data_IF_687149409177
#
_entry.id   IF_687149409177
#
_cell.length_a   1.000
_cell.length_b   1.000
_cell.length_c   1.000
_cell.angle_alpha   90.00
_cell.angle_beta   90.00
_cell.angle_gamma   90.00
#
_symmetry.space_group_name_H-M   'P 1'
#
loop_
_entity.id
_entity.type
_entity.pdbx_description
1 polymer ?
#
# COMPACT_ATOMS: atom_id res chain seq x y z
N UNK A 1 -20.01 -12.01 10.94
CA UNK A 1 -19.23 -12.12 9.43
C UNK A 1 -17.90 -13.07 10.29
N UNK A 2 -17.63 -14.81 10.01
CA UNK A 2 -16.42 -15.20 10.52
C UNK A 2 -15.32 -15.03 9.78
N UNK A 3 -13.77 -14.45 10.46
CA UNK A 3 -12.62 -13.76 10.05
C UNK A 3 -12.00 -15.07 9.96
N UNK A 4 -11.38 -15.14 8.79
CA UNK A 4 -10.37 -16.34 8.02
C UNK A 4 -9.11 -15.54 8.49
N UNK A 5 -8.19 -16.58 8.45
CA UNK A 5 -6.58 -16.83 8.98
C UNK A 5 -6.03 -15.59 7.72
N UNK A 6 -6.98 -15.81 6.45
CA UNK A 6 -6.26 -15.00 5.28
C UNK A 6 -6.35 -13.72 5.39
N UNK A 7 -7.18 -13.21 6.64
CA UNK A 7 -7.89 -11.82 6.62
C UNK A 7 -7.30 -11.13 7.88
N UNK A 8 -5.96 -11.71 8.26
CA UNK A 8 -4.86 -11.58 9.67
C UNK A 8 -4.15 -10.64 8.93
N UNK A 9 -3.47 -10.44 7.60
CA UNK A 9 -2.62 -9.68 7.07
C UNK A 9 -3.29 -8.01 7.00
N UNK A 10 -4.98 -8.25 6.47
CA UNK A 10 -5.14 -7.08 6.45
C UNK A 10 -5.73 -6.30 7.72
N UNK A 11 -6.06 -6.93 8.75
CA UNK A 11 -5.84 -6.26 10.12
C UNK A 11 -5.04 -5.76 10.78
N UNK A 12 -4.15 -6.83 10.42
CA UNK A 12 -2.25 -5.36 10.75
C UNK A 12 -1.87 -4.69 10.23
N UNK A 13 -2.71 -4.53 8.54
CA UNK A 13 -2.21 -3.39 8.13
C UNK A 13 -3.05 -2.71 8.41
N UNK A 14 -4.40 -2.60 8.73
CA UNK A 14 -5.88 -1.87 8.53
C UNK A 14 -5.19 -0.80 10.34
N UNK A 15 -4.55 -1.52 11.15
CA UNK A 15 -4.22 -1.07 12.28
C UNK A 15 -2.89 -0.26 12.48
N UNK A 16 -1.75 -0.72 11.41
CA UNK A 16 -0.40 -0.51 11.98
C UNK A 16 -0.33 0.55 10.88
N UNK A 17 -0.37 0.52 10.00
CA UNK A 17 -0.24 1.12 8.58
C UNK A 17 -0.29 2.32 8.29
N UNK A 18 -2.02 2.67 8.94
CA UNK A 18 -2.20 4.31 8.60
C UNK A 18 -1.06 5.05 9.84
N UNK A 19 -1.12 4.64 10.99
CA UNK A 19 -0.65 5.71 12.04
C UNK A 19 1.08 5.06 11.79
N UNK A 20 1.71 4.09 11.05
CA UNK A 20 3.17 4.20 11.20
C UNK A 20 3.65 5.15 9.76
N UNK A 21 2.40 5.07 8.56
CA UNK A 21 2.85 5.83 7.32
C UNK A 21 2.86 7.65 7.76
N UNK A 22 1.15 8.22 8.74
CA UNK A 22 1.77 9.08 8.78
C UNK A 22 2.73 9.60 9.50
N UNK A 23 2.94 8.74 10.84
CA UNK A 23 4.29 9.17 10.87
C UNK A 23 5.56 9.46 10.26
N UNK A 24 5.93 8.56 9.85
CA UNK A 24 7.01 8.68 8.71
C UNK A 24 6.26 9.96 8.13
N UNK A 25 5.42 10.23 7.37
CA UNK A 25 5.27 11.54 6.56
C UNK A 25 5.31 12.46 7.54
N UNK A 26 4.83 12.90 8.81
CA UNK A 26 4.93 13.75 9.52
C UNK A 26 6.05 14.02 9.78
N UNK A 27 7.42 13.24 10.48
CA UNK A 27 8.64 13.48 10.14
C UNK A 27 9.75 13.66 9.18
N UNK A 28 9.05 13.29 8.06
CA UNK A 28 10.12 13.48 6.74
C UNK A 28 9.94 14.50 6.23
N UNK A 29 8.84 15.03 6.27
CA UNK A 29 8.34 16.75 6.28
C UNK A 29 8.68 17.65 7.25
N UNK A 30 8.94 17.58 8.52
CA UNK A 30 9.04 18.16 9.64
C UNK A 30 7.97 18.87 10.09
N UNK A 31 6.79 18.05 10.13
CA UNK A 31 5.17 18.81 10.24
C UNK A 31 5.00 18.80 11.45
N UNK A 32 5.85 18.10 12.81
CA UNK A 32 5.67 17.91 14.11
C UNK A 32 5.29 18.87 14.58
N UNK A 33 5.78 20.17 14.40
CA UNK A 33 4.83 21.78 14.93
C UNK A 33 3.70 22.18 14.17
N UNK A 34 3.71 21.67 12.94
CA UNK A 34 2.08 22.03 12.62
C UNK A 34 1.14 21.89 13.35
N UNK A 35 0.16 22.70 14.29
CA UNK A 35 -1.19 22.21 15.08
C UNK A 35 -2.02 22.61 14.05
N UNK A 36 -3.26 21.40 14.00
CA UNK A 36 -4.88 22.32 14.02
C UNK A 36 -4.98 22.69 12.49
N UNK A 37 -3.52 22.47 11.34
CA UNK A 37 -3.67 22.62 10.05
C UNK A 37 -4.93 21.59 9.31
N UNK A 38 -5.80 22.10 8.77
CA UNK A 38 -6.87 21.24 7.69
C UNK A 38 -5.67 20.39 6.58
N UNK A 39 -4.95 20.74 6.41
CA UNK A 39 -3.76 20.25 5.56
C UNK A 39 -3.19 18.65 6.57
N UNK A 40 -2.96 18.70 7.11
CA UNK A 40 -2.83 17.46 8.29
C UNK A 40 -3.66 16.06 7.96
N UNK A 41 -4.83 17.05 8.67
CA UNK A 41 -5.84 15.94 8.55
C UNK A 41 -6.91 15.54 7.02
N UNK A 42 -6.45 16.45 6.07
CA UNK A 42 -6.25 16.32 4.29
C UNK A 42 -5.58 14.56 4.48
N UNK A 43 -4.32 14.72 4.68
CA UNK A 43 -2.63 14.05 4.31
C UNK A 43 -3.32 12.65 4.96
N UNK A 44 -3.16 12.90 6.89
CA UNK A 44 -4.43 11.55 7.45
C UNK A 44 -5.12 10.88 6.71
N UNK A 45 -7.00 11.22 6.11
CA UNK A 45 -7.38 10.91 5.64
C UNK A 45 -6.82 10.01 4.69
N UNK A 46 -5.59 10.76 3.58
CA UNK A 46 -5.25 9.93 2.39
C UNK A 46 -4.23 8.62 2.42
N UNK A 47 -3.87 8.79 3.55
CA UNK A 47 -2.53 8.07 4.46
C UNK A 47 -3.52 6.94 5.01
N UNK A 48 -4.73 7.32 5.69
CA UNK A 48 -5.70 6.02 6.29
C UNK A 48 -6.21 5.52 5.24
N UNK A 49 -6.85 6.28 3.92
CA UNK A 49 -8.22 5.68 3.18
C UNK A 49 -6.74 4.70 2.08
N UNK A 50 -5.18 5.02 1.89
CA UNK A 50 -4.57 4.20 1.22
C UNK A 50 -4.31 2.69 1.93
N UNK A 51 -4.27 2.96 2.82
CA UNK A 51 -4.14 1.88 4.18
C UNK A 51 -5.07 0.72 4.37
N UNK A 52 -6.37 1.48 4.09
CA UNK A 52 -7.68 1.01 4.60
C UNK A 52 -8.06 0.02 3.04
N UNK A 53 -7.67 0.86 1.91
CA UNK A 53 -7.62 0.12 0.56
C UNK A 53 -6.68 -1.07 0.45
N UNK A 54 -5.20 -1.05 0.94
CA UNK A 54 -4.54 -2.62 0.92
C UNK A 54 -5.12 -3.33 1.77
N UNK A 55 -5.32 -3.37 2.91
CA UNK A 55 -5.79 -3.68 4.08
C UNK A 55 -7.28 -4.83 3.43
N UNK A 56 -8.39 -4.10 2.82
CA UNK A 56 -9.27 -4.45 1.84
C UNK A 56 -9.00 -5.77 0.74
N UNK A 57 -7.76 -5.03 -0.20
CA UNK A 57 -7.04 -5.72 -1.07
C UNK A 57 -6.39 -6.76 -0.88
N UNK A 58 -5.89 -7.09 0.56
CA UNK A 58 -4.66 -7.41 1.06
C UNK A 58 -5.11 -9.43 1.00
N UNK A 59 -6.28 -9.73 0.77
CA UNK A 59 -6.60 -10.96 0.56
C UNK A 59 -6.71 -11.60 -1.00
N UNK A 60 -6.49 -10.65 -1.54
CA UNK A 60 -6.21 -11.05 -3.18
C UNK A 60 -5.01 -11.48 -3.48
N UNK A 61 -3.73 -10.64 -2.31
CA UNK A 61 -2.55 -10.87 -2.67
C UNK A 61 -1.73 -12.20 -2.01
N UNK A 62 -1.74 -12.87 -3.36
CA UNK A 62 -0.82 -14.31 -3.06
C UNK A 62 0.89 -14.68 -2.42
N UNK A 63 1.70 -13.37 -3.15
CA UNK A 63 2.75 -13.74 -3.28
C UNK A 63 3.35 -12.50 -2.34
N UNK A 64 2.80 -12.07 -1.18
CA UNK A 64 3.03 -11.43 0.23
C UNK A 64 4.73 -11.36 0.49
N UNK A 65 5.76 -12.52 -0.17
CA UNK A 65 7.41 -12.56 0.27
C UNK A 65 7.27 -10.89 -0.64
N UNK A 66 6.90 -10.81 -1.68
CA UNK A 66 7.45 -10.13 -2.56
C UNK A 66 6.94 -8.32 -2.28
N UNK A 67 5.54 -8.60 -1.77
CA UNK A 67 5.29 -7.09 -1.17
C UNK A 67 5.76 -6.52 -0.18
N UNK A 68 5.81 -7.45 1.09
CA UNK A 68 7.12 -7.63 2.44
C UNK A 68 8.03 -7.14 1.93
N UNK A 69 9.18 -7.97 0.82
CA UNK A 69 10.37 -7.28 0.60
C UNK A 69 10.49 -5.99 0.27
N UNK A 70 9.95 -5.95 -0.72
CA UNK A 70 9.73 -4.52 -1.77
C UNK A 70 9.20 -3.40 -0.47
N UNK A 71 8.60 -3.83 0.05
CA UNK A 71 7.95 -2.84 1.71
C UNK A 71 9.18 -2.25 2.33
N UNK A 72 10.07 -3.39 2.63
CA UNK A 72 10.67 -3.23 3.70
C UNK A 72 12.28 -2.37 3.05
N UNK A 73 12.77 -2.75 1.68
CA UNK A 73 13.59 -1.70 0.73
C UNK A 73 13.07 -0.49 0.97
N UNK A 74 11.90 -0.13 0.43
CA UNK A 74 11.03 1.09 0.46
C UNK A 74 11.36 1.62 2.01
N UNK A 75 11.01 0.99 3.15
CA UNK A 75 11.25 1.91 4.18
C UNK A 75 12.65 1.99 4.41
N UNK A 76 13.84 0.79 3.85
CA UNK A 76 15.31 1.28 4.08
C UNK A 76 15.60 2.23 3.38
N UNK A 77 15.17 2.93 2.08
CA UNK A 77 15.53 3.83 1.46
C UNK A 77 15.01 4.97 2.49
N UNK A 78 13.62 5.21 2.49
CA UNK A 78 13.17 5.91 3.16
C UNK A 78 13.87 6.46 4.80
N UNK A 79 14.52 5.96 5.53
CA UNK A 79 15.25 5.89 6.69
C UNK A 79 16.68 6.66 6.12
N UNK A 80 17.22 5.58 5.18
CA UNK A 80 18.11 6.48 4.58
C UNK A 80 18.23 7.83 4.34
N UNK A 81 17.25 8.46 3.32
CA UNK A 81 16.97 9.67 3.26
C UNK A 81 16.45 10.22 4.67
N UNK A 82 15.80 9.90 5.93
CA UNK A 82 15.94 10.67 6.89
C UNK A 82 17.04 11.30 7.54
N UNK A 83 17.98 10.06 7.56
CA UNK A 83 19.72 9.79 8.15
C UNK A 83 20.65 10.59 7.35
N UNK A 84 20.61 11.06 5.86
CA UNK A 84 21.07 12.01 4.86
C UNK A 84 20.58 13.30 5.13
N UNK A 85 18.88 13.71 5.62
CA UNK A 85 19.07 15.15 5.47
C UNK A 85 19.27 15.46 7.31
N UNK A 86 19.37 14.58 8.31
CA UNK A 86 19.98 15.00 9.91
C UNK A 86 21.49 15.00 9.74
N UNK A 87 22.21 14.52 8.20
CA UNK A 87 23.10 14.62 8.27
C UNK A 87 24.23 15.92 7.60
N UNK A 88 23.02 16.53 7.33
CA UNK A 88 23.04 18.08 6.31
C UNK A 88 23.30 17.56 4.58
N UNK A 89 23.17 16.14 4.38
CA UNK A 89 23.87 15.53 2.86
C UNK A 89 22.58 15.44 2.12
N UNK A 90 21.20 16.14 2.32
CA UNK A 90 20.04 16.20 1.45
C UNK A 90 20.16 16.39 -0.07
N UNK A 91 21.11 17.43 0.01
CA UNK A 91 21.14 17.65 -1.85
C UNK A 91 22.29 16.50 -2.63
N UNK A 92 22.87 15.71 -2.07
CA UNK A 92 23.83 14.65 -2.69
C UNK A 92 23.51 14.24 -3.72
N UNK A 93 23.96 13.47 -4.86
CA UNK A 93 23.65 12.91 -5.70
C UNK A 93 22.88 11.61 -5.23
N UNK A 94 23.39 10.58 -3.67
CA UNK A 94 23.22 10.03 -3.20
C UNK A 94 21.92 10.07 -2.57
N UNK A 95 21.42 10.92 -2.18
CA UNK A 95 20.30 11.43 -1.45
C UNK A 95 19.11 11.29 -2.44
N UNK A 96 19.38 11.69 -3.68
CA UNK A 96 18.50 11.94 -5.18
C UNK A 96 18.31 10.45 -5.39
N UNK A 97 19.13 9.76 -5.38
CA UNK A 97 19.17 8.21 -5.62
C UNK A 97 18.51 7.69 -5.16
N UNK A 98 18.48 7.97 -4.06
CA UNK A 98 17.37 7.21 -2.64
C UNK A 98 16.23 7.52 -3.06
N UNK A 99 16.17 8.94 -2.88
CA UNK A 99 14.51 9.25 -3.11
C UNK A 99 14.02 8.79 -4.24
N UNK A 100 14.61 8.81 -5.57
CA UNK A 100 14.34 7.79 -6.69
C UNK A 100 14.06 6.68 -6.60
N UNK A 101 14.67 5.75 -6.15
CA UNK A 101 14.52 4.40 -5.44
C UNK A 101 13.05 4.01 -5.06
N UNK A 102 13.20 5.08 -3.89
CA UNK A 102 11.75 4.85 -3.14
C UNK A 102 10.90 5.39 -4.23
N UNK A 103 10.22 6.03 -5.07
CA UNK A 103 9.62 6.39 -6.03
C UNK A 103 9.21 4.92 -6.58
N UNK A 104 10.66 4.53 -7.67
CA UNK A 104 10.50 3.11 -8.63
C UNK A 104 9.94 2.21 -7.38
N UNK A 105 10.54 1.64 -6.42
CA UNK A 105 9.90 0.82 -5.04
C UNK A 105 8.26 0.33 -4.89
N UNK A 106 8.06 2.23 -4.54
CA UNK A 106 7.01 3.02 -4.44
C UNK A 106 5.54 1.65 -5.84
N UNK A 107 6.27 2.33 -7.06
CA UNK A 107 5.46 1.99 -8.12
C UNK A 107 5.61 0.32 -8.13
N UNK A 108 6.52 0.12 -7.74
CA UNK A 108 6.60 -1.73 -8.04
C UNK A 108 5.57 -2.57 -6.64
N UNK A 109 5.54 -1.65 -5.83
CA UNK A 109 4.63 -2.79 -5.06
C UNK A 109 3.02 -2.39 -5.20
N UNK A 110 2.86 -1.48 -5.85
CA UNK A 110 1.55 -0.79 -6.54
C UNK A 110 1.36 -2.27 -7.35
N UNK A 111 2.10 -2.37 -8.31
CA UNK A 111 1.78 -3.27 -9.56
C UNK A 111 2.11 -4.41 -9.18
N UNK A 112 2.32 -5.15 -8.16
CA UNK A 112 2.19 -6.21 -7.55
C UNK A 112 0.89 -6.13 -6.91
N UNK A 113 0.20 -5.58 -6.45
CA UNK A 113 -0.82 -5.63 -5.15
C UNK A 113 -1.66 -5.66 -6.58
N UNK A 114 -1.88 -4.63 -7.69
CA UNK A 114 -2.84 -4.54 -8.97
C UNK A 114 -3.43 -5.47 -9.83
N UNK A 115 -2.10 -6.39 -9.87
CA UNK A 115 -1.85 -7.71 -10.97
C UNK A 115 -2.41 -8.87 -9.90
N UNK A 116 -2.01 -8.64 -8.61
CA UNK A 116 -2.96 -10.14 -8.15
C UNK A 116 -4.03 -9.77 -7.45
N UNK A 117 -4.79 -8.68 -7.42
CA UNK A 117 -6.38 -8.41 -6.99
C UNK A 117 -6.84 -8.59 -8.63
N UNK A 118 -6.28 -8.31 -10.17
CA UNK A 118 -6.83 -8.50 -10.92
C UNK A 118 -6.94 -10.01 -11.09
N UNK A 119 -5.73 -11.12 -11.18
CA UNK A 119 -5.71 -12.15 -11.45
C UNK A 119 -6.13 -13.02 -10.67
N UNK A 120 -6.23 -12.86 -8.87
CA UNK A 120 -6.93 -13.63 -8.31
C UNK A 120 -8.35 -12.74 -7.82
N UNK A 121 -8.81 -11.52 -7.92
CA UNK A 121 -9.98 -10.89 -7.24
C UNK A 121 -11.07 -11.29 -8.97
N UNK A 122 -10.57 -10.16 -9.30
CA UNK A 122 -11.15 -9.70 -10.37
C UNK A 122 -11.89 -10.71 -11.72
N UNK A 123 -10.56 -11.83 -12.07
CA UNK A 123 -10.74 -12.65 -13.09
C UNK A 123 -11.36 -13.89 -12.42
N UNK A 124 -11.46 -14.52 -11.25
CA UNK A 124 -12.35 -15.29 -10.96
C UNK A 124 -14.22 -14.74 -10.80
N UNK A 125 -14.03 -13.76 -10.62
CA UNK A 125 -15.62 -13.31 -10.46
C UNK A 125 -15.66 -13.06 -11.55
N UNK A 126 -14.90 -12.28 -12.54
CA UNK A 126 -15.48 -12.29 -14.09
C UNK A 126 -16.17 -14.15 -14.83
N UNK A 127 -15.29 -15.23 -14.45
CA UNK A 127 -15.51 -15.86 -14.89
C UNK A 127 -17.26 -16.67 -14.17
N UNK A 128 -17.39 -16.33 -12.84
CA UNK A 128 -17.91 -16.88 -12.09
C UNK A 128 -19.51 -15.93 -12.71
N UNK A 129 -19.49 -15.22 -13.47
CA UNK A 129 -20.84 -14.22 -13.84
C UNK A 129 -20.64 -14.66 -15.57
N UNK A 130 -19.79 -15.27 -15.82
CA UNK A 130 -20.14 -15.88 -17.26
C UNK A 130 -20.76 -16.94 -17.01
N UNK A 131 -20.23 -17.89 -16.28
CA UNK A 131 -20.49 -18.98 -16.01
C UNK A 131 -22.64 -19.02 -15.61
N UNK A 132 -23.01 -18.25 -14.79
CA UNK A 132 -24.41 -17.73 -14.41
C UNK A 132 -24.96 -17.21 -15.77
N UNK A 133 -24.40 -16.40 -16.44
CA UNK A 133 -24.59 -16.37 -17.45
C UNK A 133 -25.51 -16.99 -18.69
N UNK A 134 -24.51 -18.10 -19.05
CA UNK A 134 -24.34 -19.32 -19.68
C UNK A 134 -25.27 -20.02 -19.33
N UNK A 135 -25.57 -20.48 -18.09
CA UNK A 135 -26.61 -21.17 -17.13
C UNK A 135 -28.33 -20.85 -17.67
N UNK A 136 -28.31 -19.43 -17.35
CA UNK A 136 -29.51 -18.54 -17.89
C UNK A 136 -29.91 -18.17 -18.85
N UNK A 137 -29.17 -18.38 -19.62
CA UNK A 137 -29.34 -19.03 -21.01
C UNK A 137 -29.75 -20.38 -21.87
N UNK A 138 -29.27 -21.23 -21.70
CA UNK A 138 -29.27 -22.78 -21.72
C UNK A 138 -30.76 -22.88 -21.16
N UNK A 139 -31.25 -22.21 -19.63
CA UNK A 139 -32.16 -22.43 -19.45
C UNK A 139 -33.70 -22.01 -20.22
N UNK A 140 -33.46 -20.77 -20.93
CA UNK A 140 -34.32 -19.98 -21.83
C UNK A 140 -34.13 -20.59 -22.57
N UNK A 141 -33.93 -21.67 -23.44
CA UNK A 141 -34.24 -22.59 -24.71
C UNK A 141 -34.65 -23.89 -24.62
#
# INVERSE_FOLDING_TARGET
>A
MRFKRSDVPGILIATVAPAALFSLLVLSFGLEHHHGTPLLGALAGNVAGGAATLAVLSRFVRRWDRVVITLALLIAAVLGVILLQRTGNDGGAFATSLKLAGVLLFGVINLFVILDVLVHGLNPSLQRRDARLARERAEAQ
#
